data_IF_146475657711
#
_entry.id   IF_146475657711
#
_cell.length_a   1.000
_cell.length_b   1.000
_cell.length_c   1.000
_cell.angle_alpha   90.00
_cell.angle_beta   90.00
_cell.angle_gamma   90.00
#
_symmetry.space_group_name_H-M   'P 1'
#
loop_
_entity.id
_entity.type
_entity.pdbx_description
1 polymer ?
#
# COMPACT_ATOMS: atom_id res chain seq x y z
N UNK A 1 12.79 8.38 -19.09
CA UNK A 1 12.01 6.87 -19.02
C UNK A 1 12.88 6.19 -19.89
N UNK A 2 12.89 6.27 -21.29
CA UNK A 2 13.90 4.78 -22.04
C UNK A 2 14.98 5.14 -21.44
N UNK A 3 15.84 5.80 -21.54
CA UNK A 3 17.44 5.43 -21.29
C UNK A 3 17.64 4.94 -19.33
N UNK A 4 16.78 5.49 -18.69
CA UNK A 4 16.32 5.14 -17.34
C UNK A 4 15.83 3.51 -17.50
N UNK A 5 15.24 2.86 -17.95
CA UNK A 5 14.56 1.70 -18.69
C UNK A 5 15.72 1.22 -19.00
N UNK A 6 16.46 1.20 -20.31
CA UNK A 6 17.31 0.49 -20.79
C UNK A 6 18.84 0.22 -19.71
N UNK A 7 18.76 1.25 -18.94
CA UNK A 7 19.93 1.63 -17.62
C UNK A 7 20.11 0.38 -17.10
N UNK A 8 18.16 0.29 -16.10
CA UNK A 8 18.43 -0.58 -14.86
C UNK A 8 17.41 -1.47 -15.14
N UNK A 9 16.62 -2.33 -15.93
CA UNK A 9 15.85 -3.10 -16.56
C UNK A 9 16.25 -3.87 -18.22
N UNK A 10 16.73 -5.61 -17.77
CA UNK A 10 17.00 -6.12 -18.41
C UNK A 10 15.88 -7.33 -18.32
N UNK A 11 15.45 -7.82 -20.26
CA UNK A 11 14.89 -9.06 -19.70
C UNK A 11 13.43 -9.09 -18.60
N UNK A 12 12.95 -7.91 -18.47
CA UNK A 12 11.80 -7.22 -17.41
C UNK A 12 12.25 -7.80 -16.23
N UNK A 13 13.36 -7.40 -15.79
CA UNK A 13 13.60 -7.33 -14.43
C UNK A 13 14.99 -6.43 -14.49
N UNK A 14 14.90 -6.09 -13.13
CA UNK A 14 16.15 -4.96 -12.72
C UNK A 14 17.59 -5.96 -12.76
N UNK A 15 18.32 -4.97 -13.13
CA UNK A 15 19.70 -5.26 -13.03
C UNK A 15 20.62 -5.51 -11.86
N UNK A 16 20.24 -4.54 -10.57
CA UNK A 16 20.03 -4.61 -9.61
C UNK A 16 19.28 -4.52 -8.67
N UNK A 17 19.08 -5.26 -7.50
CA UNK A 17 17.76 -5.77 -7.04
C UNK A 17 17.98 -4.17 -5.69
N UNK A 18 18.43 -3.78 -5.40
CA UNK A 18 19.08 -2.56 -4.63
C UNK A 18 18.63 -1.31 -5.06
N UNK A 19 18.24 -1.09 -6.48
CA UNK A 19 18.21 0.07 -7.14
C UNK A 19 16.40 -0.06 -7.25
N UNK A 20 15.71 -0.55 -6.66
CA UNK A 20 14.49 -0.78 -6.82
C UNK A 20 13.61 0.52 -6.99
N UNK A 21 13.88 1.45 -6.54
CA UNK A 21 13.61 2.90 -6.33
C UNK A 21 13.31 3.43 -8.46
N UNK A 22 13.51 2.40 -9.52
CA UNK A 22 13.28 2.48 -10.52
C UNK A 22 12.14 2.12 -11.16
N UNK A 23 11.17 0.98 -10.36
CA UNK A 23 10.32 0.87 -10.62
C UNK A 23 9.13 1.50 -10.35
N UNK A 24 9.18 2.66 -9.23
CA UNK A 24 8.61 3.62 -8.81
C UNK A 24 8.72 4.86 -9.59
N UNK A 25 9.86 5.29 -10.00
CA UNK A 25 9.93 6.18 -11.17
C UNK A 25 9.40 5.56 -12.45
N UNK A 26 9.60 4.42 -13.06
CA UNK A 26 8.62 4.04 -14.53
C UNK A 26 7.25 4.27 -14.14
N UNK A 27 7.33 3.85 -12.75
CA UNK A 27 5.66 3.73 -12.32
C UNK A 27 5.01 4.63 -12.78
N UNK A 28 5.78 5.65 -11.58
CA UNK A 28 4.84 7.04 -11.98
C UNK A 28 4.60 8.01 -12.69
N UNK A 29 5.93 7.57 -14.18
CA UNK A 29 5.65 8.06 -15.23
C UNK A 29 4.96 7.37 -16.38
N UNK A 30 4.21 6.90 -16.06
CA UNK A 30 3.49 6.26 -16.88
C UNK A 30 3.92 5.20 -18.08
N UNK A 31 5.35 4.69 -17.42
CA UNK A 31 6.21 4.09 -18.91
C UNK A 31 5.93 3.00 -19.03
N UNK A 32 4.35 2.93 -20.00
CA UNK A 32 4.25 1.87 -20.59
C UNK A 32 5.22 0.47 -21.01
N UNK A 33 6.55 0.43 -21.94
CA UNK A 33 7.13 -0.63 -21.70
C UNK A 33 7.86 -1.07 -20.15
N UNK A 34 7.70 -0.30 -18.90
CA UNK A 34 7.56 -0.97 -17.33
C UNK A 34 6.71 -1.63 -17.29
N UNK A 35 5.72 -2.13 -17.90
CA UNK A 35 4.37 -2.41 -17.16
C UNK A 35 4.42 -3.96 -16.95
N UNK A 36 4.89 -4.66 -17.99
CA UNK A 36 5.58 -6.11 -17.34
C UNK A 36 6.21 -6.55 -16.07
N UNK A 37 7.37 -5.63 -16.26
CA UNK A 37 8.61 -5.45 -15.14
C UNK A 37 7.64 -5.36 -13.83
N UNK A 38 6.98 -3.94 -13.78
CA UNK A 38 6.20 -3.77 -12.78
C UNK A 38 4.97 -4.98 -11.94
N UNK A 39 4.19 -5.31 -13.10
CA UNK A 39 3.10 -5.80 -12.72
C UNK A 39 4.52 -7.89 -12.06
N UNK A 40 5.03 -7.68 -12.79
CA UNK A 40 6.11 -9.23 -12.00
C UNK A 40 6.58 -9.11 -10.87
N UNK A 41 6.94 -7.71 -10.61
CA UNK A 41 7.41 -7.41 -9.23
C UNK A 41 6.63 -7.57 -8.66
N UNK A 42 5.61 -6.71 -8.56
CA UNK A 42 3.98 -6.31 -7.85
C UNK A 42 3.97 -8.08 -6.90
N UNK A 43 3.15 -8.96 -8.14
CA UNK A 43 2.66 -10.24 -7.43
C UNK A 43 3.89 -11.12 -6.91
N UNK A 44 5.23 -10.83 -7.69
CA UNK A 44 6.18 -12.12 -7.34
C UNK A 44 7.38 -11.79 -7.16
N UNK A 45 7.74 -10.63 -6.07
CA UNK A 45 8.79 -10.26 -5.47
C UNK A 45 8.74 -10.96 -4.06
N UNK A 46 9.61 -11.34 -3.67
CA UNK A 46 10.26 -11.94 -2.50
C UNK A 46 10.77 -10.46 -1.72
N UNK A 47 11.71 -9.76 -2.66
CA UNK A 47 12.14 -8.30 -1.41
C UNK A 47 11.17 -7.26 -1.47
N UNK A 48 11.05 -7.26 -0.40
CA UNK A 48 10.16 -6.23 0.23
C UNK A 48 10.43 -4.47 -0.58
N UNK A 49 10.89 -3.83 -0.65
CA UNK A 49 11.10 -2.46 -1.84
C UNK A 49 10.80 -2.98 -2.90
N UNK A 50 11.62 -3.87 -4.00
CA UNK A 50 11.28 -3.93 -5.05
C UNK A 50 9.49 -4.26 -5.61
N UNK A 51 8.83 -4.88 -4.24
CA UNK A 51 7.61 -5.21 -4.19
C UNK A 51 7.49 -3.72 -4.05
N UNK A 52 7.07 -3.20 -3.18
CA UNK A 52 6.70 -1.93 -2.37
C UNK A 52 6.92 -0.81 -4.15
N UNK A 53 7.42 -0.86 -4.17
CA UNK A 53 7.96 0.42 -4.88
C UNK A 53 7.26 0.06 -6.37
N UNK A 54 7.70 -1.24 -7.11
CA UNK A 54 6.18 -1.57 -8.39
C UNK A 54 4.91 -1.54 -7.95
N UNK A 55 4.41 -1.66 -6.76
CA UNK A 55 2.95 -1.74 -6.25
C UNK A 55 2.44 0.00 -6.16
N UNK A 56 3.66 0.61 -5.46
CA UNK A 56 3.60 1.78 -5.43
C UNK A 56 3.33 2.85 -6.74
N UNK A 57 4.11 2.42 -7.74
CA UNK A 57 4.50 2.46 -9.08
C UNK A 57 3.82 2.50 -9.79
N UNK A 58 2.25 1.63 -9.56
CA UNK A 58 1.44 1.15 -10.41
C UNK A 58 0.15 2.05 -10.12
N UNK A 59 0.02 2.32 -9.04
CA UNK A 59 -1.08 3.16 -8.07
C UNK A 59 -2.41 3.48 -9.71
N UNK A 60 -1.55 4.85 -10.09
CA UNK A 60 -2.35 5.54 -10.76
C UNK A 60 -2.59 5.27 -12.32
N UNK A 61 -2.45 3.66 -12.80
CA UNK A 61 -2.08 2.73 -13.75
C UNK A 61 -3.63 2.93 -13.83
N UNK A 62 -4.10 2.84 -15.26
CA UNK A 62 -5.30 1.83 -15.67
C UNK A 62 -5.24 0.60 -15.58
N UNK A 63 -5.41 -0.24 -15.18
CA UNK A 63 -4.85 -1.72 -14.98
C UNK A 63 -6.20 -2.56 -15.57
N UNK A 64 -7.24 -2.19 -15.56
CA UNK A 64 -8.77 -2.58 -16.61
C UNK A 64 -8.10 -3.87 -17.04
N UNK A 65 -8.07 -4.17 -18.29
CA UNK A 65 -7.07 -5.31 -18.49
C UNK A 65 -6.40 -6.33 -17.99
N UNK A 66 -6.12 -6.35 -16.98
CA UNK A 66 -5.57 -6.86 -16.05
C UNK A 66 -6.57 -7.13 -14.62
N UNK A 67 -7.75 -6.57 -14.68
CA UNK A 67 -8.48 -6.72 -13.07
C UNK A 67 -8.65 -8.52 -12.38
N UNK A 68 -8.88 -9.04 -13.92
CA UNK A 68 -9.25 -10.63 -13.46
C UNK A 68 -8.09 -11.25 -12.63
N UNK A 69 -6.60 -11.09 -13.59
CA UNK A 69 -5.49 -11.55 -12.98
C UNK A 69 -5.16 -10.59 -11.38
N UNK A 70 -5.57 -9.45 -11.25
CA UNK A 70 -5.18 -9.21 -10.00
C UNK A 70 -6.23 -9.33 -9.10
N UNK A 71 -7.49 -9.29 -9.09
CA UNK A 71 -8.77 -10.52 -8.29
C UNK A 71 -8.18 -11.75 -8.00
N UNK A 72 -7.55 -12.26 -9.09
CA UNK A 72 -7.16 -13.56 -8.51
C UNK A 72 -6.42 -14.02 -8.01
N UNK A 73 -5.05 -13.40 -7.76
CA UNK A 73 -3.96 -13.13 -7.17
C UNK A 73 -4.53 -12.51 -5.76
N UNK A 74 -5.37 -11.48 -5.59
CA UNK A 74 -5.66 -11.48 -4.27
C UNK A 74 -6.54 -12.09 -3.20
N UNK A 75 -6.94 -13.63 -4.04
CA UNK A 75 -7.24 -14.71 -3.14
C UNK A 75 -6.53 -15.39 -2.26
N UNK A 76 -5.05 -15.25 -2.33
CA UNK A 76 -4.02 -15.47 -1.47
C UNK A 76 -4.31 -15.09 -0.21
N UNK A 77 -4.23 -13.49 -0.27
CA UNK A 77 -4.67 -12.91 0.97
C UNK A 77 -5.82 -13.44 1.87
N UNK A 78 -6.98 -14.27 1.45
CA UNK A 78 -8.16 -14.85 2.08
C UNK A 78 -7.90 -16.05 2.54
N UNK A 79 -6.59 -16.41 2.32
CA UNK A 79 -6.79 -17.96 2.12
C UNK A 79 -5.42 -18.68 3.16
N UNK A 80 -4.57 -17.89 3.26
CA UNK A 80 -2.86 -18.29 3.76
C UNK A 80 -3.07 -16.46 4.52
N UNK A 81 -1.86 -16.67 5.76
CA UNK A 81 -1.31 -15.07 6.43
C UNK A 81 -0.29 -15.13 5.70
N UNK A 82 0.34 -16.38 4.77
CA UNK A 82 1.49 -16.46 3.88
C UNK A 82 1.38 -15.83 2.42
N UNK A 83 1.20 -14.41 1.90
CA UNK A 83 1.24 -13.74 0.48
C UNK A 83 2.21 -12.90 0.41
N UNK A 84 2.80 -12.51 -0.51
CA UNK A 84 3.74 -11.43 -0.44
C UNK A 84 3.27 -9.70 0.12
N UNK A 85 3.84 -8.92 0.92
CA UNK A 85 3.52 -8.65 1.74
C UNK A 85 2.93 -7.45 1.02
N UNK A 86 3.15 -6.79 -0.01
CA UNK A 86 2.61 -5.33 -1.20
C UNK A 86 1.59 -5.97 -1.80
N UNK A 87 1.08 -7.61 -2.26
CA UNK A 87 0.09 -7.89 -2.94
C UNK A 87 -1.09 -6.70 -2.54
N UNK A 88 -1.80 -6.81 -1.45
CA UNK A 88 -2.90 -6.15 -0.94
C UNK A 88 -2.66 -4.88 -2.05
N UNK A 89 -1.79 -3.98 -1.60
CA UNK A 89 -1.77 -3.00 -2.24
C UNK A 89 -2.34 -2.36 -4.22
N UNK A 90 -2.29 -3.64 -4.41
CA UNK A 90 -2.93 -3.77 -5.75
C UNK A 90 -4.73 -3.49 -5.77
N UNK A 91 -5.14 -4.16 -4.64
CA UNK A 91 -6.80 -3.49 -4.27
C UNK A 91 -7.46 -2.71 -5.18
N UNK A 92 -6.90 -1.48 -4.87
CA UNK A 92 -7.76 -0.82 -5.65
C UNK A 92 -8.37 -0.71 -7.38
N UNK A 93 -7.00 -1.80 -7.96
CA UNK A 93 -7.15 -1.68 -9.09
C UNK A 93 -8.16 -2.75 -9.52
N UNK A 94 -8.92 -3.24 -8.29
CA UNK A 94 -10.17 -4.36 -8.54
C UNK A 94 -11.19 -3.55 -8.35
N UNK A 95 -11.87 -2.34 -7.74
CA UNK A 95 -13.01 -1.74 -7.44
C UNK A 95 -13.08 -2.43 -6.71
N UNK A 96 -12.95 -2.96 -5.17
CA UNK A 96 -13.66 -3.99 -4.25
C UNK A 96 -14.45 -2.86 -3.86
N UNK A 97 -15.66 -4.10 -3.72
CA UNK A 97 -16.94 -3.67 -2.85
C UNK A 97 -17.10 -3.35 -1.48
N UNK A 98 -17.59 -2.64 -0.56
CA UNK A 98 -17.43 -2.61 0.58
C UNK A 98 -17.39 -3.13 1.46
N UNK A 99 -17.72 -4.18 1.57
CA UNK A 99 -17.83 -5.52 2.16
C UNK A 99 -16.35 -6.42 2.30
N UNK A 100 -15.96 -6.50 0.78
CA UNK A 100 -14.51 -6.76 0.38
C UNK A 100 -13.65 -5.67 1.92
N UNK A 101 -13.59 -4.53 1.18
CA UNK A 101 -12.79 -3.43 2.19
C UNK A 101 -12.87 -3.82 4.19
N UNK A 102 -14.17 -4.30 4.67
CA UNK A 102 -14.21 -4.17 5.27
C UNK A 102 -13.70 -6.26 5.93
N UNK A 103 -13.82 -6.83 4.86
CA UNK A 103 -12.41 -8.09 5.15
C UNK A 103 -11.49 -7.70 5.48
N UNK A 104 -10.72 -6.83 4.35
CA UNK A 104 -9.51 -6.00 4.46
C UNK A 104 -8.75 -5.47 6.33
N UNK A 105 -10.26 -4.99 6.19
CA UNK A 105 -10.01 -4.44 7.17
C UNK A 105 -9.47 -5.21 8.91
N UNK A 106 -10.57 -6.07 8.69
CA UNK A 106 -10.47 -7.85 9.45
C UNK A 106 -9.23 -8.01 9.60
N UNK A 107 -8.32 -8.47 8.26
CA UNK A 107 -7.27 -8.98 8.36
C UNK A 107 -6.14 -8.25 9.11
N UNK A 108 -6.12 -6.92 8.80
CA UNK A 108 -4.79 -6.22 9.12
C UNK A 108 -4.89 -6.54 10.64
N UNK A 109 -5.78 -6.46 11.14
CA UNK A 109 -6.09 -6.84 13.01
C UNK A 109 -5.61 -7.77 13.25
N UNK A 110 -5.57 -8.73 12.63
CA UNK A 110 -4.67 -10.27 12.95
C UNK A 110 -3.38 -10.55 12.44
N UNK A 111 -2.49 -9.87 11.42
CA UNK A 111 -1.80 -9.94 10.85
C UNK A 111 -0.40 -9.78 11.11
N UNK A 112 0.74 -10.32 11.01
CA UNK A 112 1.74 -9.34 11.29
C UNK A 112 2.53 -8.18 10.69
N UNK A 113 2.81 -7.12 11.60
CA UNK A 113 2.99 -6.09 11.38
C UNK A 113 3.90 -5.69 9.99
N UNK A 114 4.50 -6.35 9.60
CA UNK A 114 4.83 -6.03 8.02
C UNK A 114 4.02 -6.29 6.64
N UNK A 115 2.86 -7.68 7.19
CA UNK A 115 2.68 -7.26 5.99
C UNK A 115 0.56 -6.52 6.13
N UNK A 116 0.35 -5.91 7.51
CA UNK A 116 -0.69 -5.02 7.59
C UNK A 116 -0.05 -3.77 6.44
N UNK A 117 1.15 -3.30 6.73
CA UNK A 117 1.19 -2.16 5.85
C UNK A 117 0.95 -2.43 4.14
N UNK A 118 0.77 -3.30 3.45
CA UNK A 118 0.16 -3.56 2.39
C UNK A 118 -1.03 -3.59 2.16
N UNK A 119 -2.00 -4.26 3.09
CA UNK A 119 -3.44 -4.17 3.66
C UNK A 119 -3.53 -3.04 3.62
N UNK A 120 -3.33 -2.19 4.44
CA UNK A 120 -3.10 -0.65 4.98
C UNK A 120 -3.42 0.78 3.83
N UNK A 121 -2.56 0.32 2.81
CA UNK A 121 -2.29 0.83 1.78
C UNK A 121 -3.25 0.78 0.67
N UNK A 122 -3.06 -0.94 0.59
CA UNK A 122 -4.84 -1.51 -0.61
C UNK A 122 -6.13 -0.51 0.00
N UNK A 123 -6.07 -1.24 0.90
CA UNK A 123 -7.82 -0.73 1.95
C UNK A 123 -7.62 0.92 1.33
N UNK A 124 -7.01 1.78 1.83
CA UNK A 124 -7.01 2.90 1.71
C UNK A 124 -7.31 4.06 0.86
N UNK A 125 -6.19 3.25 -0.30
CA UNK A 125 -6.54 3.96 -1.52
C UNK A 125 -7.62 3.42 -2.67
N UNK A 126 -8.24 2.66 -2.09
CA UNK A 126 -9.30 1.75 -2.44
C UNK A 126 -10.70 3.05 -2.61
N UNK A 127 -11.52 3.13 -3.57
CA UNK A 127 -12.75 4.05 -3.47
C UNK A 127 -13.36 3.47 -2.01
N UNK A 128 -13.89 4.32 -1.48
CA UNK A 128 -14.65 3.90 -0.37
C UNK A 128 -13.21 3.63 0.95
N UNK A 129 -12.65 4.18 0.76
CA UNK A 129 -11.46 3.08 1.75
C UNK A 129 -11.24 4.10 2.68
N UNK A 130 -11.04 5.34 2.88
CA UNK A 130 -10.70 6.32 3.38
C UNK A 130 -11.48 6.29 5.23
N UNK A 131 -12.90 6.37 5.05
CA UNK A 131 -13.64 5.89 6.52
C UNK A 131 -12.83 4.44 7.24
N UNK A 132 -12.41 3.69 6.33
CA UNK A 132 -12.06 2.45 7.31
C UNK A 132 -10.23 2.61 7.40
N UNK A 133 -9.15 3.49 6.55
CA UNK A 133 -8.16 3.89 7.06
C UNK A 133 -8.02 4.31 8.34
N UNK A 134 -8.71 5.78 8.17
CA UNK A 134 -9.14 6.95 9.61
C UNK A 134 -9.52 6.07 10.44
N UNK A 135 -10.22 5.14 10.90
CA UNK A 135 -10.40 3.69 11.62
C UNK A 135 -9.86 3.08 11.75
N UNK A 136 -8.87 2.66 11.33
CA UNK A 136 -7.57 1.95 11.30
C UNK A 136 -6.76 2.46 12.07
N UNK A 137 -6.20 3.67 12.34
CA UNK A 137 -5.40 4.46 12.67
C UNK A 137 -5.63 4.68 13.88
N UNK A 138 -7.05 4.65 14.44
CA UNK A 138 -7.17 4.99 15.58
C UNK A 138 -6.99 3.47 16.85
N UNK A 139 -7.31 2.12 15.78
CA UNK A 139 -7.48 0.97 16.26
C UNK A 139 -6.42 0.38 16.68
N UNK A 140 -6.12 -0.17 17.78
CA UNK A 140 -4.74 -0.47 18.87
C UNK A 140 -4.21 -2.08 18.07
N UNK A 141 -5.37 -2.61 17.62
CA UNK A 141 -5.31 -3.75 16.48
C UNK A 141 -4.53 -3.71 15.48
N UNK A 142 -3.77 -2.51 14.43
CA UNK A 142 -3.48 -2.36 13.72
C UNK A 142 -1.94 -1.55 13.88
N UNK A 143 -1.36 -1.10 15.07
CA UNK A 143 -0.59 -0.81 16.00
C UNK A 143 0.49 0.48 14.82
N UNK A 144 -0.66 1.00 14.56
CA UNK A 144 0.28 2.13 13.54
C UNK A 144 1.07 3.07 14.15
N UNK A 145 1.18 3.23 15.52
CA UNK A 145 1.91 4.13 16.22
C UNK A 145 3.67 3.06 16.18
N UNK A 146 3.19 1.60 16.41
CA UNK A 146 4.58 1.24 16.22
C UNK A 146 5.71 1.80 15.19
N UNK A 147 6.75 2.55 15.87
CA UNK A 147 7.81 2.76 14.75
C UNK A 147 9.05 1.83 15.05
N UNK A 148 8.72 0.25 15.21
CA UNK A 148 9.81 -1.04 15.11
C UNK A 148 9.81 -1.32 13.60
N UNK A 149 8.32 -1.26 12.97
CA UNK A 149 8.08 -2.06 11.99
C UNK A 149 7.44 -1.45 10.57
N UNK A 150 7.66 -0.34 10.97
CA UNK A 150 7.69 0.85 9.67
C UNK A 150 6.31 1.20 9.02
N UNK A 151 5.39 0.18 9.44
CA UNK A 151 3.79 0.52 9.43
C UNK A 151 3.30 1.93 9.19
N UNK A 152 3.36 2.94 10.06
CA UNK A 152 3.54 4.25 10.53
C UNK A 152 4.07 5.05 9.10
N UNK A 153 4.91 4.51 8.02
CA UNK A 153 5.16 5.24 7.14
C UNK A 153 4.39 5.41 6.03
N UNK A 154 3.74 4.17 5.59
CA UNK A 154 2.69 3.32 4.84
C UNK A 154 1.68 4.66 5.30
N UNK A 155 1.16 4.40 6.39
CA UNK A 155 -0.17 5.29 7.33
C UNK A 155 0.53 6.98 6.53
N UNK A 156 1.41 7.47 6.88
CA UNK A 156 1.93 8.40 6.57
C UNK A 156 1.54 8.41 4.99
N UNK A 157 2.13 8.12 4.28
CA UNK A 157 1.89 8.04 2.39
C UNK A 157 0.37 8.09 2.27
N UNK A 158 -0.52 7.15 3.16
CA UNK A 158 -1.66 7.32 2.53
C UNK A 158 -2.66 8.09 2.81
N UNK A 159 -1.83 8.76 4.00
CA UNK A 159 -2.29 10.19 4.90
C UNK A 159 -2.52 11.41 3.82
N UNK A 160 -1.17 11.67 3.49
CA UNK A 160 -0.89 12.31 2.41
C UNK A 160 -1.58 12.37 1.04
N UNK A 161 -1.65 10.88 0.37
CA UNK A 161 -2.31 11.14 -0.76
C UNK A 161 -3.53 11.41 -0.45
N UNK A 162 -4.41 11.02 0.52
CA UNK A 162 -6.10 11.03 0.59
C UNK A 162 -6.05 12.63 1.19
N UNK A 163 -5.10 13.15 1.91
CA UNK A 163 -5.48 14.90 1.93
C UNK A 163 -5.63 14.65 3.51
N UNK A 164 -5.73 13.13 4.24
CA UNK A 164 -6.34 13.61 5.68
C UNK A 164 -5.17 14.08 6.61
N UNK A 165 -6.22 15.11 6.84
CA UNK A 165 -5.55 16.61 7.98
C UNK A 165 -5.89 15.10 9.52
N UNK A 166 -5.01 15.99 10.56
CA UNK A 166 -4.70 15.49 12.10
C UNK A 166 -6.58 15.90 12.19
N UNK A 167 -7.53 16.87 12.14
CA UNK A 167 -8.52 17.07 12.78
C UNK A 167 -9.39 16.03 11.85
N UNK A 168 -8.79 15.26 10.89
CA UNK A 168 -10.27 13.97 10.15
C UNK A 168 -9.96 13.10 11.40
N UNK A 169 -9.01 12.43 11.59
CA UNK A 169 -8.60 11.72 13.08
C UNK A 169 -9.17 12.15 14.44
N UNK A 170 -8.75 13.41 14.58
CA UNK A 170 -9.34 13.72 16.00
C UNK A 170 -10.75 13.55 15.86
N UNK A 171 -11.77 14.32 14.88
CA UNK A 171 -13.17 14.30 14.69
C UNK A 171 -13.33 12.55 15.12
N UNK A 172 -12.67 11.60 14.21
CA UNK A 172 -13.06 10.36 14.43
C UNK A 172 -12.98 9.05 15.46
N UNK A 173 -11.67 10.09 15.64
CA UNK A 173 -11.51 10.07 18.04
C UNK A 173 -12.43 10.55 18.55
N UNK A 174 -13.09 11.49 18.85
CA UNK A 174 -14.14 11.50 19.23
C UNK A 174 -15.07 11.23 19.56
N UNK A 175 -15.73 10.51 18.14
CA UNK A 175 -16.76 9.80 18.01
C UNK A 175 -16.84 8.58 18.43
N UNK A 176 -15.59 7.62 18.89
CA UNK A 176 -15.07 6.23 19.07
C UNK A 176 -14.49 6.57 20.39
N UNK A 177 -14.50 7.65 21.29
CA UNK A 177 -14.18 8.30 22.60
C UNK A 177 -12.87 7.01 22.39
N UNK A 178 -11.89 7.43 21.75
CA UNK A 178 -10.58 6.26 21.31
C UNK A 178 -9.56 7.65 21.71
N UNK A 179 -7.99 7.63 22.17
CA UNK A 179 -7.03 8.45 22.18
C UNK A 179 -6.22 8.40 20.72
N UNK A 180 -5.82 9.82 19.97
CA UNK A 180 -5.60 9.92 18.89
C UNK A 180 -4.41 10.45 18.82
N UNK A 181 -3.62 11.27 20.20
CA UNK A 181 -2.15 11.63 20.62
C UNK A 181 -1.10 11.33 19.76
N UNK A 182 -1.07 10.04 20.13
CA UNK A 182 0.22 9.35 19.22
C UNK A 182 0.22 9.13 18.09
N UNK A 183 -0.91 9.09 17.42
CA UNK A 183 -1.37 8.40 16.14
C UNK A 183 -1.07 10.20 15.55
N UNK A 184 -1.49 11.05 15.71
CA UNK A 184 -1.36 12.60 15.20
C UNK A 184 0.28 12.78 15.45
N UNK A 185 0.67 12.49 16.70
CA UNK A 185 2.22 12.65 16.54
C UNK A 185 3.25 12.07 15.81
N UNK A 186 2.55 10.96 15.51
CA UNK A 186 3.51 10.30 14.70
C UNK A 186 3.40 10.41 12.80
N UNK A 187 2.28 11.07 12.74
CA UNK A 187 1.99 10.80 11.75
C UNK A 187 1.89 12.30 10.81
N UNK A 188 2.27 13.44 11.67
CA UNK A 188 2.34 14.70 11.44
C UNK A 188 2.96 15.67 12.26
N UNK A 189 4.34 14.78 13.09
CA UNK A 189 5.67 15.53 13.23
C UNK A 189 6.24 15.77 11.75
N UNK A 190 6.77 17.10 11.99
CA UNK A 190 8.10 17.72 10.48
C UNK A 190 9.66 16.92 10.47
N UNK A 191 9.48 15.74 11.06
CA UNK A 191 11.01 15.12 11.66
C UNK A 191 11.49 14.76 10.19
N UNK A 192 10.82 14.42 8.98
CA UNK A 192 11.39 13.82 7.62
C UNK A 192 10.98 14.41 6.57
N UNK A 193 11.20 15.44 6.23
CA UNK A 193 11.11 15.78 4.83
C UNK A 193 12.49 16.51 4.84
#
# INVERSE_FOLDING_TARGET
MKALFEKHIENNRLKDIDESEVLLELGQAGYLPALPTLLNYAFKSDDHYAQMHAVQGLLDWDLSAHRELISSELIAVHRDNFFPEWLPGMLPHTRPSRERLEEYYQIGQFISNDRSAGILFGMALSEGGRGLFIRALLDTEWDIADTGVGIHRTARYCAAKLGVKATDIQQMADKLEADSSEVVAVLFRNDDL
#
